data_IF_005902781580
#
_entry.id   IF_005902781580
#
_cell.length_a   1.000
_cell.length_b   1.000
_cell.length_c   1.000
_cell.angle_alpha   90.00
_cell.angle_beta   90.00
_cell.angle_gamma   90.00
#
_symmetry.space_group_name_H-M   'P 1'
#
loop_
_entity.id
_entity.type
_entity.pdbx_description
1 polymer ?
#
# COMPACT_ATOMS: atom_id res chain seq x y z
N UNK A 1 -18.72 -8.83 11.84
CA UNK A 1 -19.03 -8.35 10.47
C UNK A 1 -19.73 -9.86 9.91
N UNK A 2 -20.67 -9.16 9.17
CA UNK A 2 -21.77 -10.08 8.11
C UNK A 2 -20.84 -10.83 7.27
N UNK A 3 -21.03 -12.03 7.42
CA UNK A 3 -20.64 -13.24 6.56
C UNK A 3 -20.28 -13.09 4.87
N UNK A 4 -21.44 -12.24 4.63
CA UNK A 4 -21.58 -11.88 3.17
C UNK A 4 -20.51 -10.00 2.66
N UNK A 5 -20.09 -9.54 3.74
CA UNK A 5 -19.54 -9.05 3.87
C UNK A 5 -17.67 -9.08 3.70
N UNK A 6 -17.64 -10.05 4.52
CA UNK A 6 -16.60 -10.80 4.81
C UNK A 6 -16.08 -11.62 3.38
N UNK A 7 -17.19 -12.48 2.96
CA UNK A 7 -17.19 -13.04 1.41
C UNK A 7 -16.43 -11.99 0.33
N UNK A 8 -17.33 -10.65 0.15
CA UNK A 8 -17.04 -9.64 -0.80
C UNK A 8 -15.34 -9.19 -0.71
N UNK A 9 -15.14 -9.06 0.42
CA UNK A 9 -14.05 -8.36 0.85
C UNK A 9 -12.73 -9.18 0.46
N UNK A 10 -13.14 -10.50 0.51
CA UNK A 10 -12.02 -11.53 -0.37
C UNK A 10 -11.90 -11.68 -1.60
N UNK A 11 -13.23 -11.86 -1.98
CA UNK A 11 -12.89 -11.26 -3.74
C UNK A 11 -12.40 -10.43 -4.13
N UNK A 12 -12.75 -9.30 -3.64
CA UNK A 12 -12.16 -7.56 -4.42
C UNK A 12 -11.19 -7.77 -3.95
N UNK A 13 -10.15 -8.45 -2.72
CA UNK A 13 -8.71 -8.88 -2.57
C UNK A 13 -7.98 -9.48 -3.65
N UNK A 14 -8.10 -10.86 -3.72
CA UNK A 14 -8.14 -11.35 -4.93
C UNK A 14 -8.43 -10.82 -6.12
N UNK A 15 -9.47 -9.90 -6.92
CA UNK A 15 -9.08 -9.26 -8.20
C UNK A 15 -8.40 -8.21 -7.76
N UNK A 16 -8.26 -7.49 -7.01
CA UNK A 16 -7.32 -6.17 -6.71
C UNK A 16 -5.23 -6.98 -7.03
N UNK A 17 -4.91 -8.20 -6.34
CA UNK A 17 -4.01 -8.86 -6.34
C UNK A 17 -3.94 -9.42 -7.87
N UNK A 18 -4.67 -9.42 -8.45
CA UNK A 18 -4.72 -9.78 -10.41
C UNK A 18 -4.33 -8.53 -11.03
N UNK A 19 -5.15 -7.61 -10.78
CA UNK A 19 -5.13 -6.38 -11.14
C UNK A 19 -3.52 -6.03 -10.80
N UNK A 20 -3.28 -6.27 -9.83
CA UNK A 20 -1.66 -5.69 -9.16
C UNK A 20 -0.72 -6.18 -10.66
N UNK A 21 -0.45 -8.13 -10.30
CA UNK A 21 0.20 -8.82 -11.57
C UNK A 21 -0.06 -7.78 -13.08
N UNK A 22 -0.79 -7.06 -13.76
CA UNK A 22 -0.83 -6.96 -14.60
C UNK A 22 -0.14 -5.54 -14.80
N UNK A 23 -0.14 -4.60 -13.83
CA UNK A 23 0.53 -3.21 -14.07
C UNK A 23 1.89 -3.67 -14.42
N UNK A 24 2.09 -2.98 -15.31
CA UNK A 24 3.57 -2.47 -15.93
C UNK A 24 4.37 -1.87 -14.95
N UNK A 25 5.76 -1.97 -15.27
CA UNK A 25 6.36 -1.02 -14.80
C UNK A 25 7.11 0.30 -15.53
N UNK A 26 6.62 1.04 -14.97
CA UNK A 26 6.78 2.59 -15.25
C UNK A 26 8.31 2.14 -14.80
N UNK A 27 8.89 3.20 -16.67
CA UNK A 27 10.66 3.40 -16.61
C UNK A 27 10.35 5.23 -16.54
N UNK A 28 11.25 6.00 -15.76
CA UNK A 28 11.03 7.57 -14.85
C UNK A 28 12.50 7.38 -15.40
N UNK A 29 13.47 8.34 -16.05
CA UNK A 29 14.51 8.43 -15.55
C UNK A 29 15.22 7.09 -15.26
N UNK A 30 15.48 6.43 -16.12
CA UNK A 30 16.33 5.14 -15.80
C UNK A 30 15.59 4.44 -14.58
N UNK A 31 14.77 4.95 -13.06
CA UNK A 31 14.06 4.38 -12.36
C UNK A 31 12.81 3.73 -13.08
N UNK A 32 13.03 2.28 -12.50
CA UNK A 32 11.53 1.32 -12.28
C UNK A 32 10.70 1.58 -11.73
N UNK A 33 10.13 2.09 -11.56
CA UNK A 33 8.48 2.73 -10.81
C UNK A 33 7.43 1.77 -11.08
N UNK A 34 7.05 1.31 -10.28
CA UNK A 34 5.41 0.19 -9.89
C UNK A 34 4.82 0.65 -9.43
N UNK A 35 4.00 1.25 -9.63
CA UNK A 35 2.41 1.56 -8.88
C UNK A 35 1.84 0.25 -7.98
N UNK A 36 1.77 0.58 -6.54
CA UNK A 36 1.20 -0.53 -5.74
C UNK A 36 -0.25 -0.01 -5.42
N UNK A 37 -1.27 -0.62 -6.02
CA UNK A 37 -2.93 -0.66 -5.97
C UNK A 37 -3.23 -1.43 -4.75
N UNK A 38 -2.68 -2.63 -4.10
CA UNK A 38 -3.04 -3.14 -3.29
C UNK A 38 -2.84 -1.85 -1.78
N UNK A 39 -1.90 -1.35 -2.20
CA UNK A 39 -1.83 0.16 -0.47
C UNK A 39 -3.14 0.90 -1.01
N UNK A 40 -3.66 1.24 -1.83
CA UNK A 40 -4.61 1.79 -1.98
C UNK A 40 -5.94 1.16 -1.72
N UNK A 41 -5.96 -0.19 -1.60
CA UNK A 41 -7.34 -1.09 -1.51
C UNK A 41 -7.15 -1.47 0.17
N UNK A 42 -5.77 -1.66 0.52
CA UNK A 42 -5.67 -1.20 2.11
C UNK A 42 -6.18 0.00 2.96
N UNK A 43 -5.96 1.71 1.72
CA UNK A 43 -6.43 2.48 2.62
C UNK A 43 -8.03 2.47 2.80
N UNK A 44 -8.67 1.92 2.13
CA UNK A 44 -10.21 1.94 1.98
C UNK A 44 -10.53 1.07 3.15
N UNK A 45 -9.74 -0.06 3.38
CA UNK A 45 -10.02 -1.30 4.24
C UNK A 45 -9.45 -1.11 6.04
N UNK A 46 -8.45 0.13 5.73
CA UNK A 46 -8.14 0.71 7.21
C UNK A 46 -8.81 1.60 7.61
N UNK A 47 -9.82 2.11 6.85
CA UNK A 47 -10.71 3.26 7.26
C UNK A 47 -12.10 2.94 7.15
N UNK A 48 -12.45 2.44 6.80
CA UNK A 48 -13.74 1.19 7.52
C UNK A 48 -13.77 0.00 8.18
N UNK A 49 -12.42 -0.67 8.42
CA UNK A 49 -12.66 -2.18 8.96
C UNK A 49 -11.81 -1.81 10.17
N UNK A 50 -10.70 -1.03 9.99
CA UNK A 50 -10.12 -0.77 11.32
C UNK A 50 -8.38 -1.65 11.83
N UNK A 51 -7.56 -1.34 12.25
CA UNK A 51 -6.43 -1.91 12.70
C UNK A 51 -6.41 -3.26 12.73
N UNK A 52 -7.07 -4.15 13.13
CA UNK A 52 -6.52 -5.65 13.37
C UNK A 52 -7.22 -6.21 11.61
N UNK A 53 -8.08 -5.95 11.43
CA UNK A 53 -8.50 -6.31 9.70
C UNK A 53 -7.77 -6.10 8.48
N UNK A 54 -7.29 -4.88 8.72
CA UNK A 54 -6.47 -4.44 7.57
C UNK A 54 -4.77 -4.95 7.75
N UNK A 55 -4.33 -5.22 8.95
CA UNK A 55 -3.06 -5.47 8.97
C UNK A 55 -3.05 -7.49 8.86
N UNK A 56 -4.15 -8.11 8.80
CA UNK A 56 -4.26 -9.45 8.33
C UNK A 56 -3.79 -9.27 7.22
N UNK A 57 -4.90 -8.86 6.38
CA UNK A 57 -5.52 -8.72 4.67
C UNK A 57 -4.52 -8.07 4.54
N UNK A 58 -3.25 -7.16 4.90
CA UNK A 58 -2.63 -6.45 4.40
C UNK A 58 -1.02 -7.19 4.28
N UNK A 59 -1.26 -8.23 5.15
CA UNK A 59 0.08 -9.42 5.17
C UNK A 59 -0.49 -10.36 4.21
N UNK A 60 -1.42 -10.88 4.25
CA UNK A 60 -1.92 -12.30 3.56
C UNK A 60 -1.42 -11.39 1.91
N UNK A 61 -2.29 -10.70 1.40
CA UNK A 61 -1.57 -9.41 0.32
C UNK A 61 -0.65 -8.94 -0.13
N UNK A 62 0.46 -9.01 1.09
CA UNK A 62 1.62 -8.78 0.93
C UNK A 62 2.79 -9.90 0.39
N UNK A 63 2.36 -11.01 1.41
CA UNK A 63 2.99 -12.17 1.44
C UNK A 63 2.66 -13.21 -0.17
N UNK A 64 0.86 -13.02 -0.38
CA UNK A 64 1.01 -13.43 -1.85
C UNK A 64 1.32 -12.76 -3.35
N UNK A 65 1.38 -11.11 -3.23
CA UNK A 65 2.26 -10.60 -3.83
C UNK A 65 3.84 -10.91 -3.69
N UNK A 66 4.56 -11.27 -2.84
CA UNK A 66 6.06 -11.55 -2.78
C UNK A 66 5.99 -13.24 -3.86
N UNK A 67 5.40 -14.07 -3.25
CA UNK A 67 4.97 -15.03 -4.00
C UNK A 67 5.35 -15.07 -5.33
N UNK A 68 4.40 -14.47 -5.83
CA UNK A 68 4.70 -14.08 -7.18
C UNK A 68 5.28 -13.47 -7.84
N UNK A 69 5.88 -12.31 -7.48
CA UNK A 69 7.12 -10.78 -7.85
C UNK A 69 8.59 -11.30 -7.72
N UNK A 70 8.15 -11.77 -6.16
CA UNK A 70 9.85 -11.58 -5.87
C UNK A 70 10.19 -12.64 -4.46
N UNK A 71 10.77 -13.98 -5.15
CA UNK A 71 10.64 -14.93 -4.20
C UNK A 71 12.38 -14.60 -2.94
N UNK A 72 12.89 -13.94 -4.02
CA UNK A 72 14.33 -13.76 -2.81
C UNK A 72 14.28 -13.04 -1.57
N UNK A 73 12.80 -11.91 -1.69
CA UNK A 73 12.76 -11.05 -0.65
C UNK A 73 11.24 -11.28 0.05
N UNK A 74 11.11 -12.65 0.33
CA UNK A 74 9.68 -13.17 0.36
C UNK A 74 9.53 -12.88 1.89
N UNK A 75 8.37 -11.74 2.27
CA UNK A 75 8.05 -11.50 3.39
C UNK A 75 7.88 -9.69 3.36
N UNK A 76 8.82 -9.53 2.77
CA UNK A 76 9.58 -7.66 3.02
C UNK A 76 7.87 -7.21 2.24
N UNK A 77 7.16 -7.82 1.21
CA UNK A 77 6.12 -6.96 1.26
C UNK A 77 4.77 -7.37 1.99
N UNK A 78 4.82 -8.57 2.48
CA UNK A 78 4.04 -8.57 4.04
C UNK A 78 4.27 -8.10 4.89
N UNK A 79 5.40 -7.76 5.31
CA UNK A 79 5.67 -6.88 6.64
C UNK A 79 5.73 -5.32 5.93
N UNK A 80 5.95 -4.67 5.13
CA UNK A 80 5.28 -3.12 4.86
C UNK A 80 3.77 -3.22 5.05
N UNK A 81 3.22 -3.72 3.96
CA UNK A 81 1.30 -3.77 4.24
C UNK A 81 1.02 -4.05 5.49
N UNK A 82 1.57 -4.92 6.42
CA UNK A 82 1.21 -5.07 7.74
C UNK A 82 1.35 -3.99 8.84
N UNK A 83 2.55 -2.73 8.31
CA UNK A 83 2.67 -1.91 9.10
C UNK A 83 2.20 -0.94 8.67
N UNK A 84 2.04 -0.82 7.01
CA UNK A 84 0.77 0.34 6.41
C UNK A 84 -0.32 0.27 6.99
N UNK A 85 -1.38 -1.14 7.10
CA UNK A 85 -2.73 -1.44 7.28
C UNK A 85 -2.43 -1.05 9.25
N UNK A 86 -1.49 -1.42 9.72
CA UNK A 86 -1.64 -0.73 11.22
C UNK A 86 -1.78 0.56 11.28
N UNK A 87 -0.85 1.78 10.59
CA UNK A 87 -0.91 2.87 10.36
C UNK A 87 -2.60 3.59 9.94
N UNK A 88 -3.11 2.81 8.98
CA UNK A 88 -4.18 2.75 8.31
C UNK A 88 -5.45 3.03 9.06
N UNK A 89 -5.56 1.51 9.65
CA UNK A 89 -6.69 1.57 10.74
C UNK A 89 -6.14 2.46 11.74
N UNK A 90 -5.20 3.13 12.10
CA UNK A 90 -5.88 3.95 13.10
C UNK A 90 -6.42 5.20 12.87
N UNK A 91 -6.70 5.52 11.63
CA UNK A 91 -7.39 6.60 11.44
C UNK A 91 -8.73 5.88 11.59
N UNK A 92 -9.33 5.12 11.85
CA UNK A 92 -10.17 4.44 12.34
C UNK A 92 -10.96 4.38 13.75
N UNK A 93 -10.00 4.42 14.19
CA UNK A 93 -9.91 4.75 15.71
C UNK A 93 -10.93 5.88 16.33
N UNK A 94 -10.13 6.90 15.36
CA UNK A 94 -10.80 8.28 16.09
C UNK A 94 -11.22 9.67 14.81
N UNK A 95 -12.11 8.74 14.17
CA UNK A 95 -12.76 9.52 13.25
C UNK A 95 -13.41 11.09 13.36
N UNK A 96 -13.56 11.25 14.41
CA UNK A 96 -13.99 12.45 14.77
C UNK A 96 -12.68 13.85 14.95
N UNK A 97 -11.83 12.85 15.07
CA UNK A 97 -10.29 13.90 15.62
C UNK A 97 -10.00 14.27 14.50
N UNK A 98 -10.05 13.61 12.98
CA UNK A 98 -9.12 13.62 12.14
C UNK A 98 -9.82 14.22 10.84
N UNK A 99 -9.53 15.99 10.80
CA UNK A 99 -10.19 16.37 9.33
C UNK A 99 -9.13 15.77 8.27
N UNK A 100 -10.33 15.74 7.02
CA UNK A 100 -10.44 15.03 5.68
C UNK A 100 -8.69 15.49 5.36
N UNK A 101 -8.38 16.97 5.46
CA UNK A 101 -7.07 17.28 4.99
C UNK A 101 -6.07 16.66 5.70
N UNK A 102 -6.03 16.54 6.90
CA UNK A 102 -5.20 15.69 8.26
C UNK A 102 -5.02 14.36 7.50
N UNK A 103 -6.25 13.42 7.61
CA UNK A 103 -6.44 12.38 6.55
C UNK A 103 -5.09 12.15 5.33
N UNK A 104 -5.59 12.76 4.40
CA UNK A 104 -4.93 12.65 3.23
C UNK A 104 -3.19 12.51 3.77
N UNK A 105 -3.14 13.40 4.54
CA UNK A 105 -1.28 14.19 4.44
C UNK A 105 -0.98 12.73 5.66
N UNK A 106 -1.89 12.50 6.09
CA UNK A 106 -1.31 11.05 7.18
C UNK A 106 -0.94 9.62 6.01
N UNK A 107 -2.06 9.83 5.16
CA UNK A 107 -2.24 8.64 4.15
C UNK A 107 -0.77 8.54 3.64
N UNK A 108 -0.26 9.88 3.11
CA UNK A 108 0.49 10.10 2.35
C UNK A 108 1.88 10.26 3.16
N UNK A 109 1.98 10.03 4.09
CA UNK A 109 3.77 10.18 5.12
C UNK A 109 3.48 8.48 5.01
N UNK A 110 2.48 7.07 5.46
CA UNK A 110 2.68 5.90 5.43
C UNK A 110 2.54 5.52 4.01
N UNK A 111 2.28 5.70 2.94
CA UNK A 111 2.86 5.56 1.62
C UNK A 111 3.89 5.90 1.76
N UNK A 112 4.59 6.93 1.96
CA UNK A 112 6.45 6.98 2.43
C UNK A 112 6.96 5.91 3.02
N UNK A 113 6.53 5.70 4.44
CA UNK A 113 7.01 4.70 5.36
C UNK A 113 6.92 3.28 4.60
N UNK A 114 6.03 3.07 3.69
CA UNK A 114 5.65 1.61 3.65
C UNK A 114 7.41 1.72 2.11
N UNK A 115 7.01 2.28 1.24
CA UNK A 115 7.88 2.23 0.37
C UNK A 115 9.58 2.70 0.78
N UNK A 116 9.65 3.14 1.81
CA UNK A 116 10.70 3.68 2.09
C UNK A 116 11.38 2.38 2.83
N UNK A 117 10.59 1.37 3.81
CA UNK A 117 10.59 0.19 4.55
C UNK A 117 11.18 -0.79 3.74
N UNK A 118 10.43 -0.73 2.59
CA UNK A 118 10.48 -1.76 1.05
C UNK A 118 11.84 -1.85 0.57
N UNK A 119 12.11 -0.56 0.51
CA UNK A 119 13.70 -0.40 -0.76
C UNK A 119 14.51 -0.69 0.36
N UNK A 120 14.34 0.25 2.13
CA UNK A 120 15.42 -0.48 2.79
C UNK A 120 15.83 -2.19 2.99
N UNK A 121 14.96 -2.84 2.45
CA UNK A 121 14.67 -4.33 2.95
C UNK A 121 15.72 -4.56 1.48
N UNK A 122 15.13 -4.34 0.81
CA UNK A 122 15.34 -4.36 -1.11
C UNK A 122 16.71 -4.31 -1.40
N UNK A 123 16.75 -2.82 -0.90
CA UNK A 123 18.52 -2.90 -1.06
C UNK A 123 19.60 -2.69 0.02
N UNK A 124 19.37 -3.12 0.70
CA UNK A 124 20.21 -3.99 2.08
C UNK A 124 21.30 -4.90 1.43
N UNK A 125 22.74 -4.21 1.79
CA UNK A 125 23.52 -5.48 1.24
C UNK A 125 24.28 -4.78 -0.10
N UNK A 126 23.24 -3.95 -0.76
CA UNK A 126 23.87 -3.89 -2.19
C UNK A 126 24.24 -1.78 -1.97
N UNK A 127 25.20 -2.10 -2.46
CA UNK A 127 26.07 -0.08 -2.68
C UNK A 127 25.34 0.20 -4.00
N UNK A 128 24.20 0.49 -3.31
CA UNK A 128 22.82 2.05 -4.87
C UNK A 128 22.87 2.88 -3.36
N UNK A 129 23.40 4.40 -3.71
CA UNK A 129 22.99 5.40 -3.69
C UNK A 129 21.58 6.18 -2.59
N UNK A 130 22.12 6.35 -1.47
CA UNK A 130 20.80 6.93 -0.80
C UNK A 130 20.03 7.50 -1.19
N UNK A 131 20.60 8.81 -2.26
CA UNK A 131 19.86 9.82 -2.83
C UNK A 131 18.81 9.12 -3.58
N UNK A 132 19.15 8.06 -4.51
CA UNK A 132 18.45 7.38 -5.66
C UNK A 132 17.15 6.51 -5.06
N UNK A 133 17.70 5.67 -4.02
CA UNK A 133 16.86 5.14 -2.94
C UNK A 133 15.35 5.93 -2.34
N UNK A 134 16.03 7.57 -2.03
CA UNK A 134 15.54 8.53 -1.57
C UNK A 134 13.87 8.59 -3.45
N UNK A 135 14.35 8.89 -4.43
CA UNK A 135 13.63 9.35 -5.14
C UNK A 135 12.92 8.59 -5.50
N UNK A 136 12.97 6.99 -5.64
CA UNK A 136 12.46 5.95 -5.58
C UNK A 136 11.24 5.77 -5.04
N UNK A 137 11.29 5.97 -3.48
CA UNK A 137 10.79 6.01 -2.70
C UNK A 137 9.49 7.35 -2.95
N UNK A 138 9.60 8.17 -3.10
CA UNK A 138 8.92 9.54 -3.39
C UNK A 138 8.30 9.36 -4.21
N UNK A 139 8.54 8.93 -5.45
CA UNK A 139 7.87 8.72 -6.62
C UNK A 139 7.41 7.86 -6.35
N UNK A 140 7.43 6.47 -5.65
CA UNK A 140 6.10 5.33 -5.94
C UNK A 140 4.77 6.06 -5.16
N UNK A 141 5.26 6.59 -3.80
CA UNK A 141 4.25 6.97 -2.87
C UNK A 141 3.67 8.54 -3.34
N UNK A 142 3.97 9.00 -4.26
CA UNK A 142 3.45 10.34 -5.14
C UNK A 142 2.27 9.51 -5.96
N UNK A 143 2.82 8.70 -6.98
CA UNK A 143 2.21 7.90 -8.13
C UNK A 143 1.08 6.92 -7.07
N UNK A 144 0.92 6.27 -6.32
CA UNK A 144 0.02 5.85 -5.48
C UNK A 144 -1.11 6.99 -4.89
N UNK A 145 0.01 7.49 -3.91
CA UNK A 145 -1.36 9.06 -3.81
C UNK A 145 -2.01 9.78 -4.71
N UNK A 146 -1.30 10.06 -5.85
CA UNK A 146 -2.18 10.47 -7.21
C UNK A 146 -3.26 9.49 -7.48
N UNK A 147 -2.84 7.94 -7.54
CA UNK A 147 -4.13 7.60 -7.64
C UNK A 147 -5.16 7.02 -6.87
N UNK A 148 -5.04 7.24 -5.62
CA UNK A 148 -6.15 7.51 -4.92
C UNK A 148 -6.20 8.39 -4.71
N UNK A 149 -6.28 9.65 -4.87
CA UNK A 149 -7.33 10.86 -4.96
C UNK A 149 -7.94 10.85 -5.96
N UNK A 150 -7.91 10.24 -6.99
CA UNK A 150 -7.87 10.63 -8.78
C UNK A 150 -9.28 9.13 -8.51
N UNK A 151 -9.26 8.15 -7.48
CA UNK A 151 -9.93 7.05 -7.39
C UNK A 151 -10.93 7.47 -6.56
N UNK A 152 -10.86 8.32 -5.05
CA UNK A 152 -11.65 9.14 -4.11
C UNK A 152 -12.32 9.81 -4.87
N UNK A 153 -12.18 10.49 -5.66
CA UNK A 153 -13.02 11.53 -6.64
C UNK A 153 -14.05 10.75 -7.38
N UNK A 154 -13.73 9.62 -7.87
CA UNK A 154 -14.82 8.74 -9.22
C UNK A 154 -15.35 8.54 -8.03
N UNK A 155 -15.29 8.06 -7.09
CA UNK A 155 -15.93 6.89 -5.74
C UNK A 155 -16.97 7.93 -5.14
N UNK A 156 -17.01 9.21 -4.74
CA UNK A 156 -17.49 9.82 -4.09
C UNK A 156 -18.51 10.86 -4.64
N UNK A 157 -18.46 11.08 -6.41
CA UNK A 157 -19.06 11.75 -6.49
C UNK A 157 -20.20 10.63 -7.56
#
# INVERSE_FOLDING_TARGET
MNKNIFFKIIIASLFVLMLQIFIPAITFYNLRVVPDILIIFLSYLGLYYGRFFTIIIGFLLGLSQDLITQLELMGAMAFTKSVLGFGLGTLNLYPNIWSGRFKLFFIFILYNLHFFIFNFIRFNGIKVDSLIVAKITIINSLISFVILIIIDKIILD
#
